data_IF_626939983101
#
_entry.id   IF_626939983101
#
_cell.length_a   1.000
_cell.length_b   1.000
_cell.length_c   1.000
_cell.angle_alpha   90.00
_cell.angle_beta   90.00
_cell.angle_gamma   90.00
#
_symmetry.space_group_name_H-M   'P 1'
#
loop_
_entity.id
_entity.type
_entity.pdbx_description
1 polymer ?
#
# COMPACT_ATOMS: atom_id res chain seq x y z
N UNK A 1 9.76 10.90 0.21
CA UNK A 1 8.83 10.39 1.44
C UNK A 1 8.53 9.00 1.20
N UNK A 2 8.90 7.66 2.18
CA UNK A 2 8.87 6.29 1.47
C UNK A 2 8.21 5.60 2.77
N UNK A 3 7.25 4.90 2.37
CA UNK A 3 6.96 3.58 3.09
C UNK A 3 6.65 2.52 2.47
N UNK A 4 6.67 0.73 2.98
CA UNK A 4 5.99 -0.28 2.70
C UNK A 4 5.53 -0.82 3.30
N UNK A 5 4.34 -1.40 2.60
CA UNK A 5 3.46 -2.09 3.38
C UNK A 5 3.75 -3.56 2.13
N UNK A 6 3.56 -4.52 3.63
CA UNK A 6 3.43 -6.23 3.56
C UNK A 6 2.02 -6.94 3.52
N UNK A 7 1.64 -7.31 2.51
CA UNK A 7 0.30 -7.74 1.78
C UNK A 7 0.81 -9.75 1.77
N UNK A 8 0.13 -10.50 3.25
CA UNK A 8 -0.10 -11.75 3.06
C UNK A 8 0.19 -12.14 1.67
N UNK A 9 0.11 -13.25 1.04
CA UNK A 9 -0.29 -13.72 -0.29
C UNK A 9 -2.34 -14.51 -0.13
N UNK A 10 -2.33 -14.92 1.25
CA UNK A 10 -3.69 -15.19 1.42
C UNK A 10 -4.47 -13.77 1.35
N UNK A 11 -4.18 -12.91 1.57
CA UNK A 11 -4.74 -11.52 1.63
C UNK A 11 -4.61 -10.41 0.19
N UNK A 12 -4.60 -11.34 -1.05
CA UNK A 12 -4.46 -10.97 -2.34
C UNK A 12 -5.61 -10.25 -2.92
N UNK A 13 -6.72 -10.18 -2.21
CA UNK A 13 -7.82 -8.78 -2.49
C UNK A 13 -7.67 -7.74 -1.89
N UNK A 14 -7.08 -7.58 -0.83
CA UNK A 14 -6.36 -6.70 -0.20
C UNK A 14 -5.35 -5.77 -1.15
N UNK A 15 -4.49 -6.29 -1.65
CA UNK A 15 -3.59 -5.84 -2.83
C UNK A 15 -4.01 -4.72 -3.60
N UNK A 16 -5.04 -5.16 -4.71
CA UNK A 16 -5.78 -4.35 -5.47
C UNK A 16 -5.90 -2.53 -5.10
N UNK A 17 -7.03 -2.61 -3.65
CA UNK A 17 -6.99 -2.02 -2.98
C UNK A 17 -6.03 -0.94 -2.55
N UNK A 18 -4.98 -1.64 -2.04
CA UNK A 18 -3.83 -0.60 -1.42
C UNK A 18 -3.15 0.02 -2.79
N UNK A 19 -3.03 -0.89 -3.82
CA UNK A 19 -2.49 -0.35 -4.90
C UNK A 19 -3.42 1.08 -5.96
N UNK A 20 -4.76 0.39 -5.90
CA UNK A 20 -5.30 1.73 -6.29
C UNK A 20 -5.48 3.15 -4.96
N UNK A 21 -5.57 2.87 -3.71
CA UNK A 21 -5.21 3.75 -3.09
C UNK A 21 -3.69 4.54 -3.11
N UNK A 22 -2.92 3.52 -3.52
CA UNK A 22 -1.29 4.69 -3.42
C UNK A 22 -1.36 5.02 -4.68
N UNK A 23 -1.71 5.14 -5.60
CA UNK A 23 -1.51 5.60 -7.37
C UNK A 23 -2.56 6.50 -7.09
N UNK A 24 -3.85 6.83 -6.37
CA UNK A 24 -4.78 8.21 -6.32
C UNK A 24 -3.95 9.10 -5.70
N UNK A 25 -3.13 8.60 -4.23
CA UNK A 25 -2.25 9.54 -3.88
C UNK A 25 -0.90 10.31 -4.15
N UNK A 26 -0.65 9.90 -5.67
CA UNK A 26 0.79 10.28 -6.46
C UNK A 26 1.54 9.25 -6.16
N UNK A 27 1.38 8.42 -5.36
CA UNK A 27 2.68 7.28 -4.91
C UNK A 27 3.18 6.64 -6.33
N UNK A 28 4.56 6.43 -6.44
CA UNK A 28 4.60 5.55 -6.76
C UNK A 28 5.11 4.34 -6.58
N UNK A 29 5.21 3.37 -6.86
CA UNK A 29 5.28 1.90 -6.93
C UNK A 29 6.30 1.16 -6.89
N UNK A 30 7.01 0.33 -6.35
CA UNK A 30 7.65 -0.52 -6.97
C UNK A 30 7.47 -2.15 -5.88
N UNK A 31 6.88 -3.19 -6.49
CA UNK A 31 6.59 -3.85 -5.88
C UNK A 31 7.27 -5.52 -6.09
N UNK A 32 7.27 -6.14 -5.14
CA UNK A 32 7.98 -7.25 -5.17
C UNK A 32 7.20 -8.13 -4.92
N UNK A 33 7.51 -9.53 -5.21
CA UNK A 33 6.30 -10.98 -5.07
C UNK A 33 7.29 -11.67 -4.76
N UNK A 34 7.04 -12.28 -3.66
CA UNK A 34 7.69 -14.12 -2.43
C UNK A 34 6.26 -15.20 -2.59
N UNK A 35 6.63 -15.74 -2.74
CA UNK A 35 5.82 -17.45 -2.23
C UNK A 35 4.93 -17.01 -1.57
N UNK A 36 5.24 -16.46 -0.26
CA UNK A 36 4.01 -16.23 0.93
C UNK A 36 3.77 -14.63 0.92
N UNK A 37 4.47 -13.65 0.18
CA UNK A 37 4.38 -12.14 0.94
C UNK A 37 4.14 -11.32 -1.09
N UNK A 38 3.27 -10.09 -0.84
CA UNK A 38 3.61 -9.36 -1.75
C UNK A 38 4.37 -7.99 -0.96
N UNK A 39 5.30 -7.01 -1.52
CA UNK A 39 5.81 -6.25 -0.61
C UNK A 39 5.80 -5.04 -1.66
N UNK A 40 5.45 -3.95 -1.18
CA UNK A 40 4.85 -2.86 -1.97
C UNK A 40 5.79 -1.47 -1.23
N UNK A 41 6.63 -1.39 -2.13
CA UNK A 41 7.50 0.28 -1.41
C UNK A 41 6.97 1.50 -2.25
N UNK A 42 6.41 2.38 -1.76
CA UNK A 42 6.07 3.46 -2.27
C UNK A 42 6.86 4.53 -2.18
N UNK A 43 7.53 5.13 -2.95
CA UNK A 43 7.74 6.53 -2.82
C UNK A 43 6.37 7.78 -3.41
N UNK A 44 6.33 9.15 -2.27
CA UNK A 44 5.61 9.90 -2.54
C UNK A 44 6.02 11.25 -2.22
N UNK A 45 5.52 12.44 -3.32
CA UNK A 45 6.36 13.53 -3.46
C UNK A 45 6.36 14.27 -2.16
N UNK A 46 5.52 13.74 -1.72
CA UNK A 46 5.48 14.91 -0.02
C UNK A 46 4.32 14.06 1.03
N UNK A 47 4.99 14.67 2.31
CA UNK A 47 4.51 13.91 3.37
C UNK A 47 2.93 13.38 3.65
N UNK A 48 2.36 14.52 3.25
CA UNK A 48 0.86 14.50 3.41
C UNK A 48 0.42 13.55 2.48
N UNK A 49 0.16 13.42 1.09
CA UNK A 49 -0.05 12.01 0.55
C UNK A 49 -0.04 10.53 1.71
N UNK A 50 1.64 10.73 2.05
CA UNK A 50 1.69 8.99 2.46
C UNK A 50 1.24 9.18 3.64
N UNK A 51 0.96 9.83 4.65
CA UNK A 51 -0.07 9.98 5.49
C UNK A 51 -1.07 9.94 5.31
N UNK A 52 -2.21 10.41 4.67
CA UNK A 52 -3.30 10.48 3.79
C UNK A 52 -3.44 8.46 3.57
N UNK A 53 -2.39 8.67 2.94
CA UNK A 53 -1.97 6.66 2.29
C UNK A 53 -2.49 5.92 3.26
N UNK A 54 -1.40 6.21 4.29
CA UNK A 54 -1.53 4.87 5.31
C UNK A 54 -2.74 5.29 6.48
N UNK A 55 -3.47 6.29 6.71
CA UNK A 55 -4.50 6.74 7.23
C UNK A 55 -5.74 5.86 6.92
N UNK A 56 -5.55 5.84 5.20
CA UNK A 56 -6.89 5.12 4.30
C UNK A 56 -6.60 3.84 4.07
N UNK A 57 -5.36 2.97 4.37
CA UNK A 57 -4.86 1.63 4.03
C UNK A 57 -5.36 1.27 5.41
N UNK A 58 -4.99 1.48 6.67
CA UNK A 58 -5.45 1.22 7.98
C UNK A 58 -6.84 0.86 8.27
N UNK A 59 -7.57 2.03 7.60
CA UNK A 59 -9.05 1.95 8.10
C UNK A 59 -9.43 0.71 6.52
N UNK A 60 -8.88 0.26 5.78
CA UNK A 60 -9.59 -0.53 4.92
C UNK A 60 -9.11 -2.38 5.99
N UNK A 61 -7.77 -1.85 6.50
CA UNK A 61 -7.82 -3.22 7.21
C UNK A 61 -8.35 -3.53 8.36
N UNK A 62 -9.53 -2.43 9.04
CA UNK A 62 -9.98 -2.47 10.11
C UNK A 62 -11.44 -3.25 9.76
N UNK A 63 -11.97 -3.12 8.53
CA UNK A 63 -13.00 -3.14 8.20
C UNK A 63 -13.52 -4.90 7.95
N UNK A 64 -12.86 -5.84 8.34
CA UNK A 64 -12.66 -7.27 8.02
C UNK A 64 -12.29 -7.67 9.47
#
# INVERSE_FOLDING_TARGET
>A
METTITIARSQEDYLGKVVVLGKKMLGKLDMRSTNEHFILHWKFKAPEYKNLFLKKVAAEFSKN
#
